data_IF_947115905814
#
_entry.id   IF_947115905814
#
_cell.length_a   1.000
_cell.length_b   1.000
_cell.length_c   1.000
_cell.angle_alpha   90.00
_cell.angle_beta   90.00
_cell.angle_gamma   90.00
#
_symmetry.space_group_name_H-M   'P 1'
#
loop_
_entity.id
_entity.type
_entity.pdbx_description
1 polymer ?
#
# COMPACT_ATOMS: atom_id res chain seq x y z
N UNK A 1 13.82 -6.74 -1.83
CA UNK A 1 12.11 -6.45 -2.09
C UNK A 1 11.20 -7.31 -1.63
N UNK A 2 11.23 -8.36 -2.27
CA UNK A 2 9.67 -9.22 -2.20
C UNK A 2 9.66 -10.00 -0.89
N UNK A 3 11.08 -10.28 0.02
CA UNK A 3 11.23 -10.88 0.66
C UNK A 3 10.51 -10.08 1.93
N UNK A 4 11.08 -8.70 2.37
CA UNK A 4 10.72 -7.58 3.40
C UNK A 4 9.19 -7.56 3.36
N UNK A 5 8.43 -7.71 2.31
CA UNK A 5 7.36 -6.98 2.13
C UNK A 5 6.92 -8.32 2.13
N UNK A 6 7.13 -9.75 1.95
CA UNK A 6 6.58 -11.00 2.76
C UNK A 6 7.03 -11.27 4.69
N UNK A 7 7.57 -10.85 5.12
CA UNK A 7 8.12 -10.55 6.49
C UNK A 7 7.08 -9.82 7.32
N UNK A 8 6.10 -8.56 6.20
CA UNK A 8 5.41 -7.79 6.92
C UNK A 8 4.27 -8.52 7.84
N UNK A 9 3.80 -9.80 7.04
CA UNK A 9 3.09 -10.31 7.71
C UNK A 9 1.67 -10.12 7.63
N UNK A 10 1.02 -8.82 6.57
CA UNK A 10 0.07 -8.23 6.84
C UNK A 10 -1.40 -9.07 6.64
N UNK A 11 -1.32 -9.50 5.90
CA UNK A 11 -2.95 -10.30 6.18
C UNK A 11 -3.37 -11.05 7.45
N UNK A 12 -2.59 -11.14 8.12
CA UNK A 12 -2.42 -12.13 9.75
C UNK A 12 -2.68 -10.54 10.64
N UNK A 13 -2.29 -9.23 10.33
CA UNK A 13 -2.89 -8.20 11.46
C UNK A 13 -3.73 -7.66 11.22
N UNK A 14 -5.02 -7.99 11.51
CA UNK A 14 -6.29 -7.34 11.24
C UNK A 14 -6.94 -6.61 12.52
N UNK A 15 -5.51 -6.95 13.59
CA UNK A 15 -5.73 -5.61 14.90
C UNK A 15 -5.68 -4.32 14.37
N UNK A 16 -4.51 -3.80 13.73
CA UNK A 16 -4.16 -3.01 13.17
C UNK A 16 -5.11 -1.97 12.71
N UNK A 17 -4.93 -0.93 12.71
CA UNK A 17 -5.33 0.37 11.69
C UNK A 17 -4.82 0.62 10.75
N UNK A 18 -6.03 1.61 9.99
CA UNK A 18 -4.59 1.86 8.68
C UNK A 18 -3.84 2.80 9.16
N UNK A 19 -4.38 4.02 9.97
CA UNK A 19 -3.12 4.58 10.96
C UNK A 19 -1.70 3.78 11.16
N UNK A 20 -1.85 2.81 11.86
CA UNK A 20 -1.01 2.22 12.40
C UNK A 20 -0.02 1.14 11.55
N UNK A 21 -1.06 0.60 10.13
CA UNK A 21 -0.11 0.16 9.06
C UNK A 21 0.70 0.70 8.49
N UNK A 22 0.23 1.98 8.22
CA UNK A 22 0.99 3.17 7.58
C UNK A 22 2.02 3.58 8.36
N UNK A 23 2.01 3.42 9.82
CA UNK A 23 3.21 4.17 10.45
C UNK A 23 4.26 2.96 10.66
N UNK A 24 3.91 1.64 10.42
CA UNK A 24 4.96 0.58 9.71
C UNK A 24 5.32 0.31 8.85
N UNK A 25 4.96 0.75 7.74
CA UNK A 25 5.10 0.91 6.46
C UNK A 25 5.76 1.72 5.98
N UNK A 26 5.63 2.94 5.97
CA UNK A 26 6.05 4.40 6.01
C UNK A 26 7.48 4.41 5.89
N UNK A 27 7.85 4.14 7.29
CA UNK A 27 9.55 4.22 6.59
C UNK A 27 10.21 3.20 6.15
N UNK A 28 10.13 2.12 5.86
CA UNK A 28 10.37 1.44 4.77
C UNK A 28 10.52 1.55 3.46
N UNK A 29 8.95 1.98 3.07
CA UNK A 29 8.74 2.53 1.77
C UNK A 29 9.78 3.62 1.47
N UNK A 30 9.65 4.84 2.36
CA UNK A 30 10.78 5.97 2.24
C UNK A 30 12.02 5.73 2.25
N UNK A 31 12.87 4.79 2.45
CA UNK A 31 14.17 4.25 2.53
C UNK A 31 13.91 3.48 0.57
N UNK A 32 13.04 3.21 0.46
CA UNK A 32 13.00 2.53 -0.70
C UNK A 32 12.91 3.37 -1.96
N UNK A 33 12.05 4.64 -1.51
CA UNK A 33 11.57 5.86 -2.54
C UNK A 33 13.17 6.45 -2.50
N UNK A 34 13.63 6.83 -1.88
CA UNK A 34 14.77 7.62 -1.34
C UNK A 34 16.23 6.82 -2.55
N UNK A 35 16.48 5.59 -2.07
CA UNK A 35 16.96 4.85 -2.85
C UNK A 35 17.23 4.75 -4.42
N UNK A 36 15.51 4.76 -4.89
CA UNK A 36 15.29 3.84 -6.18
C UNK A 36 15.08 4.99 -7.26
N UNK A 37 14.56 5.96 -6.36
CA UNK A 37 13.83 7.13 -7.65
C UNK A 37 14.64 7.93 -8.14
N UNK A 38 16.03 7.84 -7.73
CA UNK A 38 17.29 8.80 -8.34
C UNK A 38 17.86 7.54 -9.45
N UNK A 39 18.00 6.78 -9.29
CA UNK A 39 18.57 5.50 -10.24
C UNK A 39 18.06 4.51 -11.00
N UNK A 40 16.91 3.97 -10.75
CA UNK A 40 15.81 2.91 -11.19
C UNK A 40 14.39 3.51 -11.47
N UNK A 41 13.76 4.07 -11.46
CA UNK A 41 12.43 4.93 -11.31
C UNK A 41 11.44 3.73 -11.77
N UNK A 42 11.72 2.99 -12.84
CA UNK A 42 10.79 2.02 -13.58
C UNK A 42 10.57 0.94 -12.83
N UNK A 43 11.82 0.49 -11.84
CA UNK A 43 11.57 -0.72 -10.47
C UNK A 43 10.82 -0.32 -9.67
N UNK A 44 10.38 1.12 -9.45
CA UNK A 44 9.48 1.25 -8.24
C UNK A 44 8.08 0.82 -8.50
N UNK A 45 7.77 1.14 -9.51
CA UNK A 45 6.40 1.00 -10.01
C UNK A 45 5.80 -0.26 -9.77
N UNK A 46 6.62 -1.50 -9.97
CA UNK A 46 6.00 -2.86 -9.70
C UNK A 46 5.97 -3.07 -8.12
N UNK A 47 7.31 -2.37 -6.97
CA UNK A 47 7.21 -2.14 -5.83
C UNK A 47 6.02 -1.53 -5.43
N UNK A 48 5.73 -0.36 -5.01
CA UNK A 48 4.63 0.49 -5.10
C UNK A 48 3.06 -0.63 -5.29
N UNK A 49 2.97 -1.06 -6.88
CA UNK A 49 1.92 -1.76 -6.93
C UNK A 49 2.07 -2.61 -5.85
N UNK A 50 2.87 -3.31 -5.84
CA UNK A 50 2.72 -4.85 -4.68
C UNK A 50 2.35 -4.54 -2.89
N UNK A 51 2.63 -3.39 -2.90
CA UNK A 51 2.43 -3.27 -1.24
C UNK A 51 1.04 -2.79 -1.32
N UNK A 52 0.52 -2.18 -2.70
CA UNK A 52 -1.01 -1.94 -2.54
C UNK A 52 -1.62 -2.87 -2.78
N UNK A 53 -1.26 -4.29 -3.61
CA UNK A 53 -1.96 -5.43 -3.54
C UNK A 53 -2.04 -6.11 -2.10
N UNK A 54 -0.87 -5.88 -1.11
CA UNK A 54 -1.12 -6.62 0.15
C UNK A 54 -2.08 -5.57 1.06
N UNK A 55 -1.70 -4.56 0.85
CA UNK A 55 -2.94 -3.45 1.48
C UNK A 55 -4.39 -4.00 1.25
N UNK A 56 -4.48 -4.08 -0.18
CA UNK A 56 -6.29 -4.59 -0.67
C UNK A 56 -6.64 -6.26 0.12
N UNK A 57 -4.93 -7.13 0.52
CA UNK A 57 -5.25 -8.31 0.48
C UNK A 57 -5.47 -8.11 2.36
N UNK A 58 -5.24 -7.44 2.74
CA UNK A 58 -5.27 -6.73 4.01
C UNK A 58 -6.84 -6.41 4.65
N UNK A 59 -7.24 -5.48 3.58
CA UNK A 59 -8.52 -4.87 3.90
C UNK A 59 -9.24 -6.21 3.60
N UNK A 60 -9.48 -6.77 2.95
CA UNK A 60 -9.91 -8.47 2.38
C UNK A 60 -10.39 -9.08 3.99
N UNK A 61 -9.53 -8.92 4.34
CA UNK A 61 -8.91 -9.80 5.42
C UNK A 61 -9.61 -9.54 6.83
N UNK A 62 -9.26 -8.78 7.40
CA UNK A 62 -9.82 -7.43 8.22
C UNK A 62 -11.78 -7.19 7.72
N UNK A 63 -11.96 -6.76 7.05
CA UNK A 63 -13.25 -6.48 6.79
C UNK A 63 -14.14 -7.97 5.79
N UNK A 64 -14.55 -8.42 6.12
CA UNK A 64 -15.77 -9.61 5.51
C UNK A 64 -16.49 -9.21 4.73
N UNK A 65 -17.02 -7.70 4.91
CA UNK A 65 -17.85 -7.28 4.11
C UNK A 65 -17.32 -6.67 2.68
N UNK A 66 -16.34 -6.68 2.75
CA UNK A 66 -15.13 -5.97 1.78
C UNK A 66 -14.03 -6.84 0.99
N UNK A 67 -14.82 -8.03 1.22
CA UNK A 67 -13.87 -9.55 1.10
C UNK A 67 -14.05 -9.85 -0.97
N UNK A 68 -14.85 -9.27 -1.52
CA UNK A 68 -14.65 -9.15 -2.76
C UNK A 68 -13.86 -7.95 -3.39
N UNK A 69 -12.45 -8.81 -4.32
CA UNK A 69 -11.61 -7.34 -4.78
C UNK A 69 -11.81 -6.19 -4.95
N UNK A 70 -13.00 -5.54 -5.83
CA UNK A 70 -13.52 -4.50 -6.34
C UNK A 70 -13.85 -3.65 -4.54
N UNK A 71 -14.55 -3.96 -4.13
CA UNK A 71 -14.56 -3.53 -3.15
C UNK A 71 -13.73 -3.05 -2.10
N UNK A 72 -12.95 -3.85 -1.61
CA UNK A 72 -12.08 -3.68 -1.40
C UNK A 72 -10.63 -2.76 -1.94
N UNK A 73 -10.66 -2.75 -3.43
CA UNK A 73 -9.85 -1.32 -4.44
C UNK A 73 -10.45 0.05 -3.71
N UNK A 74 -11.52 -0.63 -4.35
CA UNK A 74 -12.47 0.99 -4.29
C UNK A 74 -12.70 1.71 -2.03
N UNK A 75 -12.58 0.75 -1.76
CA UNK A 75 -12.29 1.66 0.07
C UNK A 75 -10.91 1.92 0.24
N UNK A 76 -9.86 1.24 -0.43
CA UNK A 76 -8.51 1.07 -0.35
C UNK A 76 -8.38 2.85 -1.46
N UNK A 77 -8.67 2.88 -2.39
CA UNK A 77 -8.89 4.55 -3.21
C UNK A 77 -9.46 5.24 -2.46
N UNK A 78 -10.62 5.21 -2.15
CA UNK A 78 -11.24 6.21 -1.15
C UNK A 78 -10.65 6.96 0.01
N UNK A 79 -10.16 5.66 0.81
CA UNK A 79 -9.12 6.17 2.20
C UNK A 79 -7.91 6.73 1.21
N UNK A 80 -7.33 6.65 -0.07
CA UNK A 80 -6.05 7.18 -0.51
C UNK A 80 -6.79 8.66 -1.15
N UNK A 81 -7.54 8.55 -1.67
CA UNK A 81 -8.37 10.48 -1.86
C UNK A 81 -8.65 11.00 -0.10
N UNK A 82 -8.91 10.42 0.27
CA UNK A 82 -8.82 10.93 1.90
C UNK A 82 -8.26 11.33 2.35
N UNK A 83 -7.08 11.11 2.07
CA UNK A 83 -5.67 10.76 3.14
C UNK A 83 -4.35 10.31 2.04
N UNK A 84 -4.27 11.71 0.99
CA UNK A 84 -3.25 11.13 0.34
C UNK A 84 -1.97 11.11 0.78
N UNK A 85 -1.81 11.59 1.96
CA UNK A 85 -0.43 11.48 2.43
C UNK A 85 -0.35 10.14 3.60
N UNK A 86 -1.19 9.33 3.82
CA UNK A 86 -1.43 8.07 4.95
C UNK A 86 0.15 7.00 4.66
N UNK A 87 -0.09 7.28 3.17
CA UNK A 87 0.67 5.97 2.61
C UNK A 87 1.75 7.24 1.81
N UNK A 88 3.67 6.78 1.74
CA UNK A 88 4.60 7.15 1.07
C UNK A 88 4.21 7.49 -0.40
N UNK A 89 4.03 6.05 -0.54
CA UNK A 89 3.92 5.62 -2.46
C UNK A 89 2.60 6.45 -3.11
N UNK A 90 1.37 6.88 -1.86
CA UNK A 90 0.50 7.00 -2.66
C UNK A 90 -0.02 8.25 -3.72
N UNK A 91 1.26 9.08 -3.44
CA UNK A 91 1.25 10.09 -4.47
C UNK A 91 2.00 9.94 -5.70
N UNK A 92 2.54 8.79 -5.85
CA UNK A 92 2.94 8.08 -6.94
C UNK A 92 2.09 7.40 -7.75
N UNK A 93 0.94 6.63 -6.79
CA UNK A 93 0.48 5.46 -7.59
C UNK A 93 -1.78 6.89 -7.94
N UNK A 94 -1.43 7.66 -7.16
CA UNK A 94 -2.86 8.17 -7.31
C UNK A 94 -3.14 8.98 -8.50
N UNK A 95 -2.04 9.70 -8.99
CA UNK A 95 -2.03 10.27 -9.82
C UNK A 95 -2.07 9.94 -11.26
N UNK A 96 -1.55 8.10 -11.38
CA UNK A 96 -2.53 7.06 -12.51
C UNK A 96 -3.59 6.11 -12.31
N UNK A 97 -4.61 6.69 -11.46
CA UNK A 97 -5.57 5.82 -11.38
C UNK A 97 -6.72 6.96 -11.73
N UNK A 98 -6.52 7.81 -12.75
CA UNK A 98 -7.38 8.28 -12.99
C UNK A 98 -7.76 8.87 -14.39
N UNK A 99 -7.18 8.11 -15.15
CA UNK A 99 -7.31 8.17 -16.75
C UNK A 99 -8.08 6.80 -16.92
#
# INVERSE_FOLDING_TARGET
>A
MGRELRSWHLHTRSELSFHELARRINPVVAGWLNYYSRFRPWELIPFVMRINAYLVRWIRQKYKRLAAKRKALAKMQEIARRYPRMFAHWRLTTGAVSA
#
